data_IF_192355822034
#
_entry.id   IF_192355822034
#
_cell.length_a   1.000
_cell.length_b   1.000
_cell.length_c   1.000
_cell.angle_alpha   90.00
_cell.angle_beta   90.00
_cell.angle_gamma   90.00
#
_symmetry.space_group_name_H-M   'P 1'
#
loop_
_entity.id
_entity.type
_entity.pdbx_description
1 polymer ?
#
# COMPACT_ATOMS: atom_id res chain seq x y z
N UNK A 1 -26.86 -27.63 -26.93
CA UNK A 1 -25.03 -27.17 -26.66
C UNK A 1 -25.08 -26.69 -24.69
N UNK A 2 -25.33 -27.14 -23.96
CA UNK A 2 -25.07 -26.54 -23.13
C UNK A 2 -24.05 -26.79 -22.27
N UNK A 3 -23.33 -26.06 -21.85
CA UNK A 3 -21.95 -26.18 -21.26
C UNK A 3 -22.13 -26.03 -19.62
N UNK A 4 -21.97 -27.08 -19.31
CA UNK A 4 -21.96 -27.35 -17.39
C UNK A 4 -20.83 -26.34 -17.07
N UNK A 5 -20.90 -25.56 -16.45
CA UNK A 5 -20.01 -24.88 -15.42
C UNK A 5 -19.51 -25.59 -14.09
N UNK A 6 -18.20 -26.40 -14.71
CA UNK A 6 -18.44 -27.89 -13.49
C UNK A 6 -17.44 -26.66 -12.49
N UNK A 7 -18.17 -26.26 -11.30
CA UNK A 7 -17.53 -25.66 -10.22
C UNK A 7 -16.25 -26.38 -9.92
N UNK A 8 -15.02 -25.92 -10.21
CA UNK A 8 -14.33 -26.42 -9.74
C UNK A 8 -13.42 -26.03 -8.31
N UNK A 9 -13.82 -26.93 -7.21
CA UNK A 9 -13.77 -26.80 -5.64
C UNK A 9 -12.41 -27.60 -5.36
N UNK A 10 -11.65 -26.67 -5.84
CA UNK A 10 -10.38 -27.28 -5.30
C UNK A 10 -10.24 -26.13 -3.86
N UNK A 11 -9.72 -26.43 -2.68
CA UNK A 11 -9.42 -25.87 -1.68
C UNK A 11 -8.29 -24.62 -2.20
N UNK A 12 -8.59 -23.78 -2.44
CA UNK A 12 -8.21 -22.87 -2.40
C UNK A 12 -6.66 -22.65 -1.24
N UNK A 13 -5.82 -22.83 -1.84
CA UNK A 13 -4.37 -22.18 -2.03
C UNK A 13 -3.95 -21.81 -2.08
N UNK A 14 -4.38 -20.43 -2.69
CA UNK A 14 -3.95 -19.51 -3.32
C UNK A 14 -4.51 -18.26 -3.09
N UNK A 15 -3.68 -17.05 -3.90
CA UNK A 15 -3.58 -15.78 -3.30
C UNK A 15 -4.70 -15.18 -4.36
N UNK A 16 -5.73 -14.37 -3.51
CA UNK A 16 -7.00 -13.77 -4.02
C UNK A 16 -6.88 -12.36 -4.73
N UNK A 17 -6.96 -11.86 -5.87
CA UNK A 17 -6.87 -10.70 -6.23
C UNK A 17 -8.33 -10.03 -6.74
N UNK A 18 -8.11 -9.27 -6.12
CA UNK A 18 -9.54 -8.10 -6.94
C UNK A 18 -9.00 -7.05 -7.89
N UNK A 19 -9.73 -6.88 -8.92
CA UNK A 19 -9.49 -5.81 -10.08
C UNK A 19 -10.53 -5.49 -10.30
N UNK A 20 -10.80 -4.04 -10.55
CA UNK A 20 -11.51 -3.18 -10.49
C UNK A 20 -10.92 -1.80 -11.38
N UNK A 21 -11.72 -2.02 -12.98
CA UNK A 21 -11.22 -0.66 -13.64
C UNK A 21 -12.57 0.36 -13.17
N UNK A 22 -11.87 1.42 -12.86
CA UNK A 22 -12.63 2.97 -12.17
C UNK A 22 -12.97 3.46 -13.27
N UNK A 23 -14.06 4.77 -13.80
CA UNK A 23 -14.62 5.31 -14.48
C UNK A 23 -13.78 6.23 -15.02
N UNK A 24 -12.69 6.85 -14.81
CA UNK A 24 -11.68 7.31 -15.10
C UNK A 24 -10.61 6.76 -16.06
N UNK A 25 -10.77 5.55 -16.39
CA UNK A 25 -9.49 4.38 -16.96
C UNK A 25 -8.77 3.97 -15.75
N UNK A 26 -8.24 4.32 -14.67
CA UNK A 26 -7.33 3.98 -13.79
C UNK A 26 -7.60 2.36 -13.15
N UNK A 27 -7.26 1.60 -13.31
CA UNK A 27 -6.99 0.27 -12.45
C UNK A 27 -6.41 0.60 -11.08
N UNK A 28 -7.71 -0.83 -10.02
CA UNK A 28 -7.16 -0.91 -8.41
C UNK A 28 -7.61 -2.27 -8.53
N UNK A 29 -6.15 -2.69 -8.22
CA UNK A 29 -5.88 -4.05 -8.00
C UNK A 29 -5.80 -4.24 -6.38
N UNK A 30 -6.59 -4.92 -5.58
CA UNK A 30 -6.62 -5.55 -4.05
C UNK A 30 -6.15 -6.81 -4.05
N UNK A 31 -5.34 -6.87 -2.75
CA UNK A 31 -5.10 -8.41 -2.19
C UNK A 31 -6.25 -8.50 -0.93
N UNK A 32 -7.22 -9.61 -1.37
CA UNK A 32 -8.01 -9.87 -0.44
C UNK A 32 -7.06 -10.59 0.48
N UNK A 33 -6.55 -10.91 1.25
CA UNK A 33 -5.59 -11.49 1.95
C UNK A 33 -4.97 -11.05 3.08
N UNK A 34 -4.30 -9.94 2.78
CA UNK A 34 -3.67 -9.05 3.22
C UNK A 34 -4.58 -7.41 3.02
N UNK A 35 -5.54 -7.50 2.35
CA UNK A 35 -6.28 -6.00 2.24
C UNK A 35 -5.80 -5.03 1.62
N UNK A 36 -4.54 -5.46 1.19
CA UNK A 36 -3.59 -3.94 0.21
C UNK A 36 -4.15 -3.87 -1.14
N UNK A 37 -3.97 -2.52 -0.98
CA UNK A 37 -4.19 -2.33 -2.63
C UNK A 37 -3.30 -1.25 -3.38
N UNK A 38 -3.71 -1.43 -4.22
CA UNK A 38 -2.25 -0.20 -5.46
C UNK A 38 -3.23 -0.13 -6.57
N UNK A 39 -2.82 0.89 -6.95
CA UNK A 39 -3.50 1.66 -8.73
C UNK A 39 -2.32 1.78 -9.93
N UNK A 40 -3.12 1.57 -10.77
CA UNK A 40 -1.94 2.24 -12.28
C UNK A 40 -2.96 2.10 -12.96
N UNK A 41 -2.14 3.27 -14.07
CA UNK A 41 -2.70 3.38 -15.43
C UNK A 41 -3.14 2.39 -16.18
N UNK A 42 -2.54 1.22 -16.36
CA UNK A 42 -2.71 0.32 -16.82
C UNK A 42 -3.48 -0.65 -15.81
N UNK A 43 -3.69 -2.18 -16.16
CA UNK A 43 -4.31 -3.28 -15.78
C UNK A 43 -2.78 -3.83 -14.59
N UNK A 44 -1.57 -3.64 -15.90
CA UNK A 44 0.14 -4.31 -15.47
C UNK A 44 0.04 -3.06 -14.35
N UNK A 45 0.24 -2.21 -14.56
CA UNK A 45 0.64 -1.41 -13.35
C UNK A 45 0.21 -1.49 -12.14
N UNK A 46 -1.24 -1.61 -12.41
CA UNK A 46 -1.63 -2.16 -11.00
C UNK A 46 -1.65 -3.29 -10.10
N UNK A 47 -0.87 -4.53 -10.76
CA UNK A 47 -0.96 -6.05 -10.25
C UNK A 47 0.78 -5.72 -9.85
N UNK A 48 1.70 -4.26 -10.79
CA UNK A 48 3.02 -4.86 -10.35
C UNK A 48 3.38 -3.71 -8.93
N UNK A 49 2.13 -2.85 -9.05
CA UNK A 49 2.22 -1.80 -7.40
C UNK A 49 1.80 -2.71 -6.55
N UNK A 50 0.78 -3.48 -6.98
CA UNK A 50 0.20 -3.94 -5.76
C UNK A 50 1.43 -5.43 -5.37
N UNK A 51 2.07 -5.91 -5.99
CA UNK A 51 2.90 -6.88 -5.57
C UNK A 51 4.25 -6.33 -4.47
N UNK A 52 4.79 -4.93 -5.01
CA UNK A 52 5.20 -4.27 -4.15
C UNK A 52 4.84 -3.63 -3.39
N UNK A 53 4.06 -3.22 -3.15
CA UNK A 53 3.04 -2.72 -1.51
C UNK A 53 3.38 -3.60 -0.54
N UNK A 54 2.41 -5.25 -1.41
CA UNK A 54 2.31 -6.44 -0.55
C UNK A 54 3.73 -6.52 0.05
N UNK A 55 4.87 -6.40 -0.54
CA UNK A 55 6.02 -6.95 -0.25
C UNK A 55 6.38 -6.06 1.21
N UNK A 56 6.34 -4.77 0.66
CA UNK A 56 6.24 -3.69 1.74
C UNK A 56 5.63 -3.94 3.08
N UNK A 57 4.22 -4.14 2.97
CA UNK A 57 3.28 -4.33 4.05
C UNK A 57 3.77 -5.92 4.82
N UNK A 58 4.61 -6.47 4.10
CA UNK A 58 5.37 -7.77 5.27
C UNK A 58 6.60 -7.48 5.60
N UNK A 59 7.26 -6.18 5.21
CA UNK A 59 8.41 -6.10 5.63
C UNK A 59 9.58 -6.68 4.44
N UNK A 60 8.85 -7.36 3.79
CA UNK A 60 9.90 -8.00 2.83
C UNK A 60 10.67 -7.16 1.68
N UNK A 61 10.70 -6.22 1.52
CA UNK A 61 11.11 -5.25 1.15
C UNK A 61 11.04 -3.64 1.56
N UNK A 62 12.10 -2.47 1.20
CA UNK A 62 12.09 -1.99 2.00
C UNK A 62 13.14 -1.37 3.00
N UNK A 63 13.39 -0.27 3.65
CA UNK A 63 14.36 -0.29 4.66
C UNK A 63 13.40 0.07 5.92
N UNK A 64 13.29 -0.29 7.33
CA UNK A 64 12.36 0.38 8.06
C UNK A 64 13.35 1.19 8.67
N UNK A 65 12.24 2.35 9.27
CA UNK A 65 12.56 3.51 9.50
C UNK A 65 11.68 3.60 11.13
N UNK A 66 11.98 2.55 11.60
CA UNK A 66 11.36 2.74 13.15
C UNK A 66 12.11 3.28 14.36
N UNK A 67 13.46 3.72 14.28
CA UNK A 67 14.37 4.43 15.54
C UNK A 67 14.40 5.91 14.82
N UNK A 68 14.58 7.18 15.68
CA UNK A 68 15.11 7.81 15.37
C UNK A 68 16.03 8.84 14.88
N UNK A 69 17.65 7.78 14.78
CA UNK A 69 18.34 7.58 14.33
C UNK A 69 18.16 7.25 12.90
N UNK A 70 17.15 6.38 12.51
CA UNK A 70 17.21 5.93 10.84
C UNK A 70 16.38 7.32 10.38
N UNK A 71 15.29 8.02 10.85
CA UNK A 71 14.25 9.05 10.71
C UNK A 71 15.22 9.94 10.30
N UNK A 72 16.37 10.66 11.16
CA UNK A 72 16.77 11.72 11.01
C UNK A 72 17.70 10.93 9.92
N UNK A 73 18.37 10.55 9.26
CA UNK A 73 19.33 9.94 8.49
C UNK A 73 18.40 10.40 6.98
N UNK A 74 17.33 9.59 7.20
CA UNK A 74 16.48 9.58 5.48
C UNK A 74 15.84 10.95 5.43
N UNK A 75 15.46 12.06 6.39
CA UNK A 75 14.78 13.44 6.28
C UNK A 75 16.44 13.86 5.87
N UNK A 76 17.33 13.91 6.22
CA UNK A 76 18.38 14.90 5.64
C UNK A 76 18.84 14.36 4.57
N UNK A 77 18.49 12.97 3.59
CA UNK A 77 18.95 12.59 2.45
C UNK A 77 17.84 13.17 1.68
N UNK A 78 16.72 13.63 2.02
CA UNK A 78 15.61 14.34 1.29
C UNK A 78 15.88 15.87 1.33
N UNK A 79 16.98 16.55 2.33
CA UNK A 79 16.88 17.29 2.32
C UNK A 79 16.10 18.38 3.43
N UNK A 80 15.67 17.16 4.00
CA UNK A 80 14.58 17.87 4.82
C UNK A 80 15.24 18.34 6.61
N UNK A 81 15.01 19.26 7.36
CA UNK A 81 15.48 19.23 8.43
C UNK A 81 15.31 18.52 9.84
N UNK A 82 15.81 17.51 10.43
CA UNK A 82 15.09 17.06 11.38
C UNK A 82 14.45 17.77 12.27
N UNK A 83 15.21 18.69 12.33
CA UNK A 83 14.58 19.68 14.24
C UNK A 83 13.62 20.25 13.85
N UNK A 84 13.64 20.86 12.47
CA UNK A 84 12.11 21.54 12.20
C UNK A 84 11.10 20.38 12.30
N UNK A 85 11.14 19.22 11.64
CA UNK A 85 10.11 18.26 11.94
C UNK A 85 9.72 18.21 12.87
N UNK A 86 11.04 18.06 14.19
CA UNK A 86 10.49 17.70 15.80
C UNK A 86 9.96 18.43 16.11
N UNK A 87 10.18 19.75 15.99
CA UNK A 87 9.33 20.91 16.42
C UNK A 87 8.13 20.71 15.78
N UNK A 88 7.58 21.27 14.76
CA UNK A 88 6.52 20.62 14.01
C UNK A 88 5.50 19.58 14.61
N UNK A 89 6.06 18.22 14.78
CA UNK A 89 5.55 17.39 15.78
C UNK A 89 5.22 18.07 17.52
N UNK A 90 5.80 18.63 17.47
CA UNK A 90 5.65 19.22 19.35
C UNK A 90 4.63 20.19 18.83
N UNK A 91 4.60 20.76 18.48
CA UNK A 91 3.63 22.18 18.09
C UNK A 91 2.19 21.60 18.16
N UNK A 92 2.35 20.39 17.35
CA UNK A 92 0.94 20.11 16.16
C UNK A 92 0.43 18.03 16.61
N UNK A 93 0.63 18.31 18.21
CA UNK A 93 0.74 16.88 18.39
C UNK A 93 -0.76 16.51 18.33
N UNK A 94 -1.64 17.03 18.56
CA UNK A 94 -3.22 17.38 18.31
C UNK A 94 -3.85 16.57 17.02
N UNK A 95 -4.17 16.27 16.99
CA UNK A 95 -5.73 15.86 15.96
C UNK A 95 -6.59 17.45 15.65
N UNK A 96 -6.71 18.07 15.01
CA UNK A 96 -7.16 19.68 14.61
C UNK A 96 -8.57 19.06 15.14
N UNK A 97 -8.98 20.23 15.77
CA UNK A 97 -10.43 20.41 16.49
C UNK A 97 -11.40 19.58 15.59
N UNK A 98 -11.48 19.30 14.35
CA UNK A 98 -12.89 18.83 13.57
C UNK A 98 -12.65 17.64 13.82
N UNK A 99 -11.52 17.17 13.70
CA UNK A 99 -11.72 15.35 14.17
C UNK A 99 -11.45 14.95 15.50
N UNK A 100 -11.43 15.82 16.43
CA UNK A 100 -11.64 15.11 17.64
C UNK A 100 -13.06 15.06 18.08
#
# INVERSE_FOLDING_TARGET
MSTETSTNDDPQGGRTITLTQADDGWWVARDEETGVASQGETRQDALDNLDEAVALHKGEIGESIDTREEEEKVLEELGIDPDEVAQARDENDGLPDFMQ
#
